data_IF_799780167448
#
_entry.id   IF_799780167448
#
_cell.length_a   1.000
_cell.length_b   1.000
_cell.length_c   1.000
_cell.angle_alpha   90.00
_cell.angle_beta   90.00
_cell.angle_gamma   90.00
#
_symmetry.space_group_name_H-M   'P 1'
#
loop_
_entity.id
_entity.type
_entity.pdbx_description
1 polymer ?
#
# COMPACT_ATOMS: atom_id res chain seq x y z
N UNK A 1 -2.73 63.55 -18.98
CA UNK A 1 -3.57 62.65 -18.39
C UNK A 1 -3.47 61.64 -17.88
N UNK A 2 -2.96 60.64 -17.08
CA UNK A 2 -3.01 59.42 -16.45
C UNK A 2 -3.04 58.14 -17.65
N UNK A 3 -1.87 57.48 -17.42
CA UNK A 3 -1.70 56.05 -17.77
C UNK A 3 -2.53 55.17 -17.07
N UNK A 4 -2.16 54.09 -17.32
CA UNK A 4 -2.59 52.59 -16.35
C UNK A 4 -2.21 51.52 -17.40
N UNK A 5 -1.01 50.91 -16.79
CA UNK A 5 -0.96 49.52 -17.32
C UNK A 5 -1.63 48.46 -16.33
N UNK A 6 -2.40 47.50 -16.86
CA UNK A 6 -2.15 46.32 -15.89
C UNK A 6 -1.56 45.13 -15.75
N UNK A 7 -0.75 44.73 -15.28
CA UNK A 7 -0.17 43.68 -15.60
C UNK A 7 -0.78 42.36 -15.54
N UNK A 8 0.08 41.20 -16.46
CA UNK A 8 -0.14 39.57 -15.91
C UNK A 8 -0.66 39.13 -15.15
N UNK A 9 -1.32 38.27 -15.07
CA UNK A 9 -1.24 37.09 -13.40
C UNK A 9 -0.76 35.62 -14.10
N UNK A 10 0.45 35.54 -14.66
CA UNK A 10 0.75 34.02 -14.78
C UNK A 10 0.72 34.00 -13.39
N UNK A 11 -0.18 32.75 -13.25
CA UNK A 11 -0.71 32.07 -12.03
C UNK A 11 1.04 31.22 -11.92
N UNK A 12 1.73 31.12 -11.46
CA UNK A 12 2.77 29.76 -11.59
C UNK A 12 2.81 29.30 -9.95
N UNK A 13 1.56 28.12 -10.26
CA UNK A 13 1.71 27.10 -9.74
C UNK A 13 2.93 26.69 -9.51
N UNK A 14 3.31 26.98 -9.01
CA UNK A 14 4.63 25.74 -8.35
C UNK A 14 4.68 24.36 -8.00
N UNK A 15 4.52 23.72 -8.78
CA UNK A 15 4.39 22.22 -8.91
C UNK A 15 5.37 21.73 -7.97
N UNK A 16 4.84 21.56 -6.40
CA UNK A 16 5.83 21.09 -5.45
C UNK A 16 6.72 19.63 -6.06
N UNK A 17 7.99 19.80 -5.69
CA UNK A 17 8.66 18.80 -6.63
C UNK A 17 8.40 17.27 -5.98
N UNK A 18 7.77 16.69 -7.24
CA UNK A 18 7.55 15.09 -7.17
C UNK A 18 8.72 14.54 -5.89
N UNK A 19 8.39 13.76 -5.13
CA UNK A 19 9.67 12.89 -3.92
C UNK A 19 10.37 11.94 -5.26
N UNK A 20 11.44 12.06 -5.65
CA UNK A 20 12.07 11.73 -6.30
C UNK A 20 12.64 10.05 -5.71
N UNK A 21 11.80 9.90 -4.68
CA UNK A 21 12.71 8.86 -3.64
C UNK A 21 11.40 7.69 -3.53
N UNK A 22 11.77 6.15 -3.44
CA UNK A 22 11.30 5.84 -3.48
C UNK A 22 10.47 5.71 -1.64
N UNK A 23 9.51 5.21 -1.41
CA UNK A 23 9.14 4.65 0.22
C UNK A 23 10.00 3.91 0.42
N UNK A 24 10.27 4.25 1.92
CA UNK A 24 11.07 3.28 2.42
C UNK A 24 10.25 1.85 2.70
N UNK A 25 11.24 0.60 2.66
CA UNK A 25 9.96 -0.64 2.98
C UNK A 25 10.00 -1.38 1.33
N UNK A 26 9.95 -0.08 0.12
CA UNK A 26 9.50 -0.17 -1.03
C UNK A 26 10.72 -1.09 -1.59
N UNK A 27 11.66 -2.03 -1.34
CA UNK A 27 12.80 -2.39 -2.12
C UNK A 27 11.87 -4.00 -2.36
N UNK A 28 12.46 -4.95 -3.62
CA UNK A 28 12.18 -5.70 -4.32
C UNK A 28 10.11 -5.95 -4.14
N UNK A 29 9.53 -4.98 -4.07
CA UNK A 29 8.33 -4.49 -4.86
C UNK A 29 8.18 -4.60 -5.87
N UNK A 30 6.91 -4.88 -7.21
CA UNK A 30 6.80 -5.02 -7.89
C UNK A 30 6.62 -2.74 -8.08
N UNK A 31 7.16 -2.71 -9.88
CA UNK A 31 7.61 -1.08 -9.92
C UNK A 31 6.29 -0.51 -9.71
N UNK A 32 5.16 -0.70 -9.96
CA UNK A 32 4.23 -0.35 -10.33
C UNK A 32 2.79 0.02 -8.84
N UNK A 33 3.56 -1.11 -7.90
CA UNK A 33 3.04 -1.14 -6.58
C UNK A 33 4.17 0.26 -5.31
N UNK A 34 5.21 -0.40 -5.86
CA UNK A 34 6.44 0.81 -5.23
C UNK A 34 5.78 2.01 -5.67
N UNK A 35 5.56 2.61 -7.24
CA UNK A 35 5.06 3.75 -7.16
C UNK A 35 4.42 4.04 -6.52
N UNK A 36 2.76 3.64 -7.07
CA UNK A 36 1.44 3.71 -6.08
C UNK A 36 1.69 4.33 -5.02
N UNK A 37 2.21 3.42 -4.10
CA UNK A 37 2.75 3.60 -2.26
C UNK A 37 3.31 4.62 -1.75
N UNK A 38 4.53 5.21 -3.04
CA UNK A 38 5.36 6.12 -2.51
C UNK A 38 4.43 7.55 -2.79
N UNK A 39 3.57 7.81 -3.65
CA UNK A 39 2.71 8.79 -3.91
C UNK A 39 1.85 8.96 -3.12
N UNK A 40 1.22 7.49 -2.45
CA UNK A 40 0.19 7.29 -1.41
C UNK A 40 0.54 8.16 -0.41
N UNK A 41 1.82 7.41 0.22
CA UNK A 41 2.88 7.83 1.00
C UNK A 41 2.81 9.33 0.87
N UNK A 42 3.28 9.84 0.57
CA UNK A 42 3.77 11.49 0.54
C UNK A 42 2.52 12.08 0.92
N UNK A 43 1.62 11.90 -0.17
CA UNK A 43 0.04 12.75 0.00
C UNK A 43 -0.36 12.53 1.69
N UNK A 44 -0.40 11.24 1.70
CA UNK A 44 -0.35 10.89 3.68
C UNK A 44 0.08 11.84 4.65
N UNK A 45 1.56 12.08 4.11
CA UNK A 45 2.18 12.69 4.84
C UNK A 45 2.38 14.02 5.11
N UNK A 46 1.63 14.60 3.38
CA UNK A 46 1.46 15.89 3.66
C UNK A 46 0.16 16.51 4.36
N UNK A 47 -1.17 15.65 4.15
CA UNK A 47 -2.24 16.02 5.30
C UNK A 47 -1.93 15.54 6.55
N UNK A 48 -0.80 15.28 7.08
CA UNK A 48 -0.26 14.83 8.78
C UNK A 48 -0.53 13.18 9.10
N UNK A 49 -0.93 12.45 8.25
CA UNK A 49 -0.69 11.22 8.50
C UNK A 49 0.07 10.31 8.33
N UNK A 50 0.92 9.94 9.29
CA UNK A 50 1.91 9.03 9.44
C UNK A 50 1.37 7.47 8.20
N UNK A 51 2.26 7.30 7.48
CA UNK A 51 1.81 5.82 6.84
C UNK A 51 3.48 5.29 6.38
N UNK A 52 3.31 4.28 6.86
CA UNK A 52 5.09 3.19 6.48
C UNK A 52 4.33 2.07 6.59
N UNK A 53 5.82 1.21 5.14
CA UNK A 53 5.02 0.10 4.90
C UNK A 53 5.98 -0.90 6.52
N UNK A 54 5.29 -1.89 7.00
CA UNK A 54 5.36 -2.60 7.81
C UNK A 54 6.27 -3.75 7.29
N UNK A 55 5.59 -4.35 6.59
CA UNK A 55 6.76 -5.48 5.73
C UNK A 55 6.25 -5.78 3.84
N UNK A 56 6.92 -5.34 3.48
CA UNK A 56 7.20 -5.17 1.90
C UNK A 56 7.33 -6.87 1.14
N UNK A 57 8.25 -6.60 0.24
CA UNK A 57 8.63 -7.83 -0.03
C UNK A 57 9.06 -8.88 1.00
N UNK A 58 8.94 -10.48 0.61
CA UNK A 58 9.31 -11.49 1.70
C UNK A 58 10.57 -12.21 0.75
N UNK A 59 11.11 -12.45 0.78
CA UNK A 59 12.07 -14.00 0.00
C UNK A 59 11.17 -15.11 0.12
N UNK A 60 11.51 -16.14 -0.13
CA UNK A 60 10.24 -17.23 0.09
C UNK A 60 11.33 -17.78 1.57
N UNK A 61 12.39 -17.93 1.46
CA UNK A 61 12.99 -18.32 3.29
C UNK A 61 11.85 -18.10 4.25
N UNK A 62 11.75 -16.25 4.50
CA UNK A 62 11.40 -15.77 5.70
C UNK A 62 9.23 -15.72 5.19
N UNK A 63 8.96 -15.69 4.33
CA UNK A 63 7.68 -17.00 3.95
C UNK A 63 7.39 -17.74 4.83
N UNK A 64 8.57 -18.49 4.33
CA UNK A 64 8.49 -20.25 4.94
C UNK A 64 8.51 -20.00 6.14
N UNK A 65 9.22 -18.95 6.93
CA UNK A 65 9.79 -18.60 8.45
C UNK A 65 8.09 -19.09 9.34
N UNK A 66 7.71 -17.84 8.75
CA UNK A 66 6.17 -16.66 9.15
C UNK A 66 4.93 -18.24 8.80
N UNK A 67 5.11 -18.85 8.33
CA UNK A 67 4.15 -19.87 7.63
C UNK A 67 4.42 -20.86 8.46
N UNK A 68 5.60 -21.17 9.11
CA UNK A 68 5.77 -22.57 10.19
C UNK A 68 5.41 -21.75 11.51
N UNK A 69 5.29 -20.71 12.26
CA UNK A 69 4.96 -19.98 13.21
C UNK A 69 3.82 -19.93 13.06
N UNK A 70 3.09 -19.34 12.31
CA UNK A 70 1.39 -19.61 11.81
C UNK A 70 1.38 -20.86 12.16
N UNK A 71 1.56 -22.26 11.70
CA UNK A 71 1.22 -23.11 11.86
C UNK A 71 1.32 -23.32 13.37
N UNK A 72 2.27 -23.22 13.73
CA UNK A 72 2.42 -23.54 15.50
C UNK A 72 1.48 -22.76 16.42
N UNK A 73 0.75 -20.92 15.80
CA UNK A 73 0.32 -20.53 16.47
C UNK A 73 -1.13 -21.05 16.29
N UNK A 74 -1.43 -21.47 15.10
CA UNK A 74 -2.70 -21.89 15.01
C UNK A 74 -3.15 -23.04 15.13
N UNK A 75 -2.03 -23.81 15.07
CA UNK A 75 -2.78 -25.43 14.98
C UNK A 75 -2.85 -26.31 13.94
N UNK A 76 -2.93 -25.70 13.04
CA UNK A 76 -3.02 -26.39 11.53
C UNK A 76 -2.65 -25.38 9.99
N UNK A 77 -2.54 -26.17 9.68
CA UNK A 77 -2.21 -25.23 8.07
C UNK A 77 -3.59 -24.53 7.73
N UNK A 78 -4.82 -25.03 7.89
CA UNK A 78 -6.08 -24.75 7.31
C UNK A 78 -5.94 -23.62 8.49
N UNK A 79 -5.78 -23.55 9.64
CA UNK A 79 -6.05 -22.09 10.62
C UNK A 79 -5.27 -21.49 10.39
N UNK A 80 -4.15 -21.43 10.20
CA UNK A 80 -2.50 -20.64 9.90
C UNK A 80 -3.24 -19.76 8.57
N UNK A 81 -3.29 -20.45 7.25
CA UNK A 81 -4.11 -20.05 6.14
C UNK A 81 -4.78 -18.40 5.95
N UNK A 82 -5.64 -18.43 7.09
CA UNK A 82 -6.29 -17.22 7.40
C UNK A 82 -5.39 -16.24 7.61
N UNK A 83 -4.45 -16.25 7.82
CA UNK A 83 -3.42 -15.44 8.19
C UNK A 83 -2.02 -15.16 7.62
N UNK A 84 -1.62 -16.23 7.00
CA UNK A 84 -0.17 -16.31 6.37
C UNK A 84 -0.37 -17.42 5.84
N UNK A 85 -0.01 -16.85 4.13
CA UNK A 85 0.16 -17.93 2.95
C UNK A 85 1.47 -19.21 2.89
N UNK A 86 1.41 -20.06 2.66
CA UNK A 86 2.75 -20.73 2.10
C UNK A 86 3.89 -19.91 1.21
N UNK A 87 4.82 -20.31 0.82
CA UNK A 87 5.52 -19.30 0.11
C UNK A 87 5.10 -19.50 -1.04
N UNK A 88 4.61 -20.17 -1.91
CA UNK A 88 4.07 -20.54 -2.64
C UNK A 88 2.53 -19.84 -3.28
N UNK A 89 2.12 -19.22 -2.28
CA UNK A 89 1.06 -18.62 -3.10
C UNK A 89 0.48 -17.24 -2.13
N UNK A 90 1.59 -16.89 -0.58
CA UNK A 90 2.17 -15.08 -0.73
C UNK A 90 2.24 -14.56 -1.48
N UNK A 91 1.34 -13.11 -1.76
CA UNK A 91 1.51 -11.92 -2.62
C UNK A 91 2.89 -11.12 -2.69
N UNK A 92 3.54 -11.63 -0.86
CA UNK A 92 4.63 -10.62 -0.54
C UNK A 92 6.09 -11.01 -1.00
N UNK A 93 5.64 -12.70 -1.50
CA UNK A 93 6.94 -13.09 -2.02
C UNK A 93 6.84 -13.04 -3.86
N UNK A 94 5.85 -12.38 -4.08
CA UNK A 94 5.96 -12.01 -5.66
C UNK A 94 6.08 -10.17 -5.70
N UNK A 95 5.66 -9.92 -4.39
CA UNK A 95 6.03 -8.60 -4.96
C UNK A 95 5.09 -7.18 -4.97
N UNK A 96 3.82 -8.27 -4.72
CA UNK A 96 2.82 -7.58 -4.94
C UNK A 96 1.85 -7.10 -3.90
N UNK A 97 2.38 -6.99 -2.87
CA UNK A 97 1.37 -6.83 -1.37
C UNK A 97 2.52 -5.81 -0.71
N UNK A 98 1.94 -5.19 0.41
CA UNK A 98 2.57 -4.02 1.23
C UNK A 98 1.78 -4.75 2.70
N UNK A 99 1.79 -4.96 4.08
CA UNK A 99 1.57 -4.95 4.74
C UNK A 99 1.94 -3.43 5.43
N UNK A 100 0.91 -2.16 5.93
CA UNK A 100 1.10 -0.78 6.37
C UNK A 100 0.90 -0.68 7.94
N UNK A 101 1.49 0.39 8.37
CA UNK A 101 1.04 0.92 9.49
C UNK A 101 1.42 2.36 9.85
N UNK A 102 1.20 2.77 11.35
CA UNK A 102 0.47 2.38 12.11
C UNK A 102 -0.92 2.59 11.44
N UNK A 103 -2.18 2.08 12.26
CA UNK A 103 -3.58 2.16 12.11
C UNK A 103 -4.23 2.97 11.38
N UNK A 104 -4.06 4.27 11.91
CA UNK A 104 -4.30 5.53 11.14
C UNK A 104 -4.10 5.57 9.65
N UNK A 105 -2.68 5.21 9.85
CA UNK A 105 -2.23 5.25 7.77
C UNK A 105 -2.91 4.32 7.47
N UNK A 106 -3.31 2.83 7.77
CA UNK A 106 -4.03 1.88 7.17
C UNK A 106 -5.35 2.29 6.92
N UNK A 107 -6.01 3.01 8.14
CA UNK A 107 -7.24 3.90 7.35
C UNK A 107 -7.61 4.80 6.61
N UNK A 108 -6.17 5.60 6.51
CA UNK A 108 -6.14 6.72 5.32
C UNK A 108 -6.18 5.82 4.39
N UNK A 109 -5.25 4.98 4.14
CA UNK A 109 -5.38 4.29 2.86
C UNK A 109 -6.31 3.42 2.47
N UNK A 110 -7.33 2.90 3.38
CA UNK A 110 -8.86 2.23 2.90
C UNK A 110 -9.25 3.62 2.60
N UNK A 111 -9.70 4.69 3.06
CA UNK A 111 -10.46 5.65 2.63
C UNK A 111 -9.85 6.22 1.08
N UNK A 112 -8.47 6.61 0.77
CA UNK A 112 -8.15 7.17 -0.05
C UNK A 112 -7.26 6.57 -0.91
N UNK A 113 -6.89 4.96 -1.02
CA UNK A 113 -5.85 4.43 -1.48
C UNK A 113 -6.09 3.95 -3.00
N UNK A 114 -7.59 3.82 -3.33
CA UNK A 114 -8.16 3.56 -4.51
C UNK A 114 -7.88 4.73 -5.36
N UNK A 115 -7.42 5.92 -5.18
CA UNK A 115 -7.05 7.22 -6.29
C UNK A 115 -5.19 6.37 -6.16
N UNK A 116 -4.82 5.87 -6.08
CA UNK A 116 -3.18 5.34 -6.55
C UNK A 116 -3.65 3.84 -7.01
N UNK A 117 -4.93 3.07 -6.41
CA UNK A 117 -4.88 1.94 -7.60
C UNK A 117 -5.23 0.69 -6.20
N UNK A 118 -4.34 1.43 -4.78
CA UNK A 118 -4.34 0.74 -3.83
C UNK A 118 -5.52 0.30 -3.18
N UNK A 119 -5.71 -1.01 -3.11
CA UNK A 119 -6.92 -1.38 -2.46
C UNK A 119 -7.10 -2.67 -1.18
N UNK A 120 -7.05 -2.66 0.08
CA UNK A 120 -7.46 -3.49 1.06
C UNK A 120 -8.07 -4.72 0.70
N UNK A 121 -7.14 -5.92 0.35
CA UNK A 121 -7.73 -6.95 -0.05
C UNK A 121 -8.49 -7.94 0.94
N UNK A 122 -7.90 -7.46 2.45
CA UNK A 122 -9.04 -8.98 3.33
C UNK A 122 -9.55 -8.30 4.77
N UNK A 123 -11.07 -8.97 4.83
CA UNK A 123 -11.43 -8.66 5.86
C UNK A 123 -11.07 -8.12 7.61
N UNK A 124 -10.25 -9.45 7.53
CA UNK A 124 -9.78 -9.79 9.07
C UNK A 124 -8.17 -9.13 8.54
N UNK A 125 -7.50 -8.43 7.85
CA UNK A 125 -6.28 -7.89 7.79
C UNK A 125 -6.11 -6.18 7.40
N UNK A 126 -6.68 -5.61 8.36
CA UNK A 126 -6.79 -4.35 8.53
C UNK A 126 -5.66 -3.20 7.55
N UNK A 127 -4.24 -4.08 7.97
CA UNK A 127 -3.21 -3.83 6.99
C UNK A 127 -2.47 -4.19 5.86
N UNK A 128 -3.56 -4.80 5.37
CA UNK A 128 -2.85 -6.15 4.29
C UNK A 128 -3.30 -4.98 2.37
N UNK A 129 -2.79 -4.16 1.34
CA UNK A 129 -2.87 -3.74 0.57
C UNK A 129 -2.22 -3.95 -0.91
N UNK A 130 -2.87 -4.04 -2.25
CA UNK A 130 -2.29 -4.56 -3.08
C UNK A 130 -2.80 -3.63 -4.07
N UNK A 131 -2.22 -3.56 -5.55
CA UNK A 131 -2.11 -3.14 -6.49
C UNK A 131 -3.78 -3.70 -7.00
N UNK A 132 -4.65 -3.30 -6.88
CA UNK A 132 -6.47 -4.49 -7.20
C UNK A 132 -7.24 -3.33 -8.27
N UNK A 133 -6.29 -1.90 -8.50
CA UNK A 133 -7.40 -1.49 -9.88
C UNK A 133 -6.20 -0.24 -10.48
N UNK A 134 -6.97 0.55 -11.52
CA UNK A 134 -6.19 1.74 -12.08
C UNK A 134 -6.37 2.82 -10.69
N UNK A 135 -5.75 3.87 -10.95
CA UNK A 135 -6.00 4.63 -10.44
C UNK A 135 -6.83 5.79 -10.34
N UNK A 136 -8.18 6.03 -9.33
CA UNK A 136 -9.21 6.30 -9.52
C UNK A 136 -10.32 5.25 -9.85
N UNK A 137 -9.96 4.10 -10.03
CA UNK A 137 -11.29 3.25 -9.96
C UNK A 137 -11.95 2.82 -9.03
N UNK A 138 -12.44 1.72 -9.13
CA UNK A 138 -12.99 1.43 -8.04
C UNK A 138 -12.57 -0.40 -7.24
N UNK A 139 -12.10 -0.13 -5.67
CA UNK A 139 -11.85 -1.33 -5.77
C UNK A 139 -12.58 -2.58 -5.50
N UNK A 140 -12.10 -3.69 -5.92
CA UNK A 140 -13.13 -5.05 -5.86
C UNK A 140 -13.36 -5.13 -4.31
N UNK A 141 -14.59 -5.73 -4.14
CA UNK A 141 -14.98 -6.34 -2.83
C UNK A 141 -13.93 -7.36 -2.11
N UNK A 142 -13.33 -6.74 -1.00
CA UNK A 142 -12.55 -6.89 -0.01
C UNK A 142 -13.49 -9.17 0.22
N UNK A 143 -12.30 -10.04 0.25
CA UNK A 143 -12.81 -11.63 0.85
C UNK A 143 -12.37 -11.49 2.41
N UNK A 144 -13.14 -12.19 3.01
CA UNK A 144 -13.14 -12.69 4.54
C UNK A 144 -11.56 -12.89 4.85
N UNK A 145 -11.24 -13.63 4.21
CA UNK A 145 -8.92 -14.04 5.02
C UNK A 145 -8.87 -13.99 4.15
N UNK A 146 -7.06 -14.68 4.13
CA UNK A 146 -5.78 -15.22 2.76
C UNK A 146 -6.22 -16.75 2.33
N UNK A 147 -7.18 -17.35 3.09
CA UNK A 147 -7.48 -18.63 2.90
C UNK A 147 -8.64 -19.40 1.99
N UNK A 148 -8.85 -18.41 1.30
CA UNK A 148 -9.44 -18.23 -0.35
C UNK A 148 -8.44 -18.02 -1.38
N UNK A 149 -7.55 -17.51 -0.99
CA UNK A 149 -6.19 -17.91 -1.87
C UNK A 149 -6.49 -19.27 -2.33
#
# INVERSE_FOLDING_TARGET
MVGVAVAGATGTGTAAPVATGSAAGSAGLDPLLAAAYSLAEQQAHEQGVPLEIVSGYRTRAEQQQLWDEGIATYGSPEAARRWVLPPDESTHVTGHAIDVGPQQGAQWLQDNGNRFGLCRTFVNEWWHFELQTFPGGTCPPMVPDASVR
#
